data_IF_789762261017
#
_entry.id   IF_789762261017
#
_cell.length_a   1.000
_cell.length_b   1.000
_cell.length_c   1.000
_cell.angle_alpha   90.00
_cell.angle_beta   90.00
_cell.angle_gamma   90.00
#
_symmetry.space_group_name_H-M   'P 1'
#
loop_
_entity.id
_entity.type
_entity.pdbx_description
1 polymer ?
#
# COMPACT_ATOMS: atom_id res chain seq x y z
N UNK A 1 -48.31 13.49 2.17
CA UNK A 1 -46.90 13.04 3.05
C UNK A 1 -46.73 11.43 2.66
N UNK A 2 -45.55 11.16 1.84
CA UNK A 2 -45.65 10.01 1.39
C UNK A 2 -43.94 9.46 1.56
N UNK A 3 -43.86 8.46 2.68
CA UNK A 3 -42.75 8.14 3.41
C UNK A 3 -42.86 6.81 2.66
N UNK A 4 -41.71 7.40 1.66
CA UNK A 4 -40.27 5.92 1.07
C UNK A 4 -40.23 4.97 2.25
N UNK A 5 -40.23 3.33 1.02
CA UNK A 5 -39.79 2.37 1.70
C UNK A 5 -38.59 2.26 2.21
N UNK A 6 -38.07 1.97 3.62
CA UNK A 6 -36.77 1.34 3.77
C UNK A 6 -36.76 0.14 3.02
N UNK A 7 -35.52 0.12 2.37
CA UNK A 7 -35.10 -1.50 1.97
C UNK A 7 -34.15 -1.70 2.80
N UNK A 8 -35.05 -2.98 3.40
CA UNK A 8 -34.56 -3.93 4.37
C UNK A 8 -33.83 -4.94 3.61
N UNK A 9 -32.22 -5.11 3.87
CA UNK A 9 -31.49 -5.54 3.47
C UNK A 9 -31.59 -7.38 4.26
N UNK A 10 -31.48 -8.53 4.19
CA UNK A 10 -31.63 -9.22 4.96
C UNK A 10 -30.20 -9.97 5.45
N UNK A 11 -29.92 -10.61 6.22
CA UNK A 11 -28.95 -11.13 6.54
C UNK A 11 -28.33 -12.45 5.59
N UNK A 12 -29.33 -12.79 5.05
CA UNK A 12 -29.11 -13.79 3.81
C UNK A 12 -28.40 -13.06 1.97
N UNK A 13 -28.85 -12.20 2.01
CA UNK A 13 -28.73 -11.33 1.24
C UNK A 13 -27.42 -10.68 0.97
N UNK A 14 -26.50 -10.02 2.18
CA UNK A 14 -25.01 -9.98 2.24
C UNK A 14 -24.63 -10.74 2.33
N UNK A 15 -24.72 -11.86 2.71
CA UNK A 15 -23.81 -13.48 2.49
C UNK A 15 -23.75 -13.66 1.33
N UNK A 16 -24.82 -13.93 0.78
CA UNK A 16 -24.78 -14.59 -0.78
C UNK A 16 -24.12 -13.14 -1.74
N UNK A 17 -24.33 -12.17 -1.93
CA UNK A 17 -23.21 -11.16 -1.87
C UNK A 17 -21.97 -11.31 -1.87
N UNK A 18 -21.26 -11.47 -0.59
CA UNK A 18 -19.95 -11.85 -0.52
C UNK A 18 -19.39 -13.10 -0.97
N UNK A 19 -20.30 -14.03 -0.87
CA UNK A 19 -20.33 -15.63 -1.89
C UNK A 19 -19.72 -15.53 -2.71
N UNK A 20 -20.94 -14.55 -3.56
CA UNK A 20 -20.75 -14.43 -5.35
C UNK A 20 -19.28 -13.87 -5.26
N UNK A 21 -19.00 -12.71 -4.53
CA UNK A 21 -17.82 -11.57 -5.05
C UNK A 21 -16.54 -12.33 -4.87
N UNK A 22 -16.84 -13.69 -3.30
CA UNK A 22 -15.38 -14.09 -2.99
C UNK A 22 -14.38 -14.57 -4.17
N UNK A 23 -15.05 -15.41 -4.87
CA UNK A 23 -14.56 -16.21 -6.14
C UNK A 23 -13.65 -15.28 -7.24
N UNK A 24 -14.15 -14.16 -7.23
CA UNK A 24 -13.37 -12.45 -8.07
C UNK A 24 -12.14 -12.58 -7.32
N UNK A 25 -12.15 -12.52 -5.88
CA UNK A 25 -11.11 -11.92 -5.07
C UNK A 25 -9.73 -12.82 -4.44
N UNK A 26 -10.89 -14.24 -4.44
CA UNK A 26 -10.12 -14.96 -3.70
C UNK A 26 -9.88 -16.52 -4.67
N UNK A 27 -10.74 -17.01 -5.30
CA UNK A 27 -10.51 -17.97 -6.38
C UNK A 27 -9.73 -17.42 -7.89
N UNK A 28 -8.47 -18.36 -7.71
CA UNK A 28 -7.63 -17.72 -8.34
C UNK A 28 -8.18 -18.52 -9.94
N UNK A 29 -7.69 -17.78 -10.86
CA UNK A 29 -6.27 -16.57 -11.28
C UNK A 29 -6.58 -15.01 -11.17
N UNK A 30 -6.65 -14.34 -10.61
CA UNK A 30 -5.60 -13.05 -10.95
C UNK A 30 -5.00 -13.44 -12.21
N UNK A 31 -4.85 -12.75 -13.11
CA UNK A 31 -3.87 -12.41 -14.09
C UNK A 31 -2.87 -11.96 -13.16
N UNK A 32 -2.21 -11.94 -12.34
CA UNK A 32 -1.10 -11.67 -12.03
C UNK A 32 -0.55 -11.68 -13.26
N UNK A 33 0.13 -10.77 -13.83
CA UNK A 33 1.03 -10.27 -14.36
C UNK A 33 2.25 -11.11 -14.04
N UNK A 34 3.13 -12.22 -14.22
CA UNK A 34 3.95 -12.62 -13.63
C UNK A 34 5.10 -11.70 -12.76
N UNK A 35 4.55 -11.99 -11.61
CA UNK A 35 4.94 -10.25 -10.36
C UNK A 35 6.27 -10.04 -11.09
N UNK A 36 6.67 -9.07 -11.66
CA UNK A 36 8.64 -9.70 -11.93
C UNK A 36 9.30 -9.82 -11.16
N UNK A 37 10.43 -10.85 -10.73
CA UNK A 37 11.00 -11.21 -9.75
C UNK A 37 11.29 -10.30 -9.19
N UNK A 38 11.00 -9.60 -8.09
CA UNK A 38 11.42 -8.68 -7.30
C UNK A 38 13.34 -8.86 -6.72
N UNK A 39 13.70 -8.11 -7.09
CA UNK A 39 15.39 -8.40 -6.62
C UNK A 39 15.41 -7.64 -5.31
N UNK A 40 14.75 -8.11 -4.33
CA UNK A 40 14.63 -7.97 -2.81
C UNK A 40 16.27 -7.29 -2.45
N UNK A 41 17.43 -8.14 -3.11
CA UNK A 41 19.00 -8.24 -2.79
C UNK A 41 19.27 -7.00 -3.07
N UNK A 42 19.03 -6.42 -4.45
CA UNK A 42 19.31 -5.40 -5.29
C UNK A 42 18.47 -3.53 -4.54
N UNK A 43 17.61 -4.03 -4.07
CA UNK A 43 16.56 -3.33 -3.04
C UNK A 43 16.83 -2.82 -1.54
N UNK A 44 17.79 -4.02 -0.90
CA UNK A 44 18.02 -3.83 0.21
C UNK A 44 19.89 -3.07 0.01
N UNK A 45 19.88 -3.53 -1.10
CA UNK A 45 21.86 -2.32 -1.50
C UNK A 45 21.43 -1.26 -1.39
N UNK A 46 20.32 -0.74 -2.11
CA UNK A 46 20.11 0.33 -2.38
C UNK A 46 19.27 1.21 -1.38
N UNK A 47 19.00 0.83 -0.40
CA UNK A 47 18.61 1.31 1.10
C UNK A 47 19.37 1.45 1.74
N UNK A 48 20.65 0.25 1.87
CA UNK A 48 21.78 0.87 2.71
C UNK A 48 22.74 1.68 2.11
N UNK A 49 22.90 1.75 0.86
CA UNK A 49 23.47 2.90 0.15
C UNK A 49 23.24 4.42 0.29
N UNK A 50 21.28 4.40 0.55
CA UNK A 50 21.35 5.70 0.83
C UNK A 50 21.02 6.49 1.98
N UNK A 51 21.11 5.82 2.98
CA UNK A 51 21.25 5.72 4.14
C UNK A 51 22.06 6.26 4.62
N UNK A 52 23.59 5.41 4.41
CA UNK A 52 24.58 6.09 4.24
C UNK A 52 25.09 7.39 3.60
N UNK A 53 24.64 8.15 2.55
CA UNK A 53 24.70 9.18 1.76
C UNK A 53 24.00 10.27 2.82
N UNK A 54 22.80 9.83 3.10
CA UNK A 54 21.58 10.91 3.45
C UNK A 54 22.20 10.72 5.17
N UNK A 55 23.11 9.91 6.01
CA UNK A 55 23.61 10.23 7.37
C UNK A 55 25.23 10.74 6.94
N UNK A 56 25.95 11.17 5.91
CA UNK A 56 26.94 11.71 5.24
C UNK A 56 26.09 13.16 4.86
N UNK A 57 25.49 13.34 4.56
CA UNK A 57 24.89 14.68 4.30
C UNK A 57 24.55 15.82 5.04
N UNK A 58 23.57 14.87 6.03
CA UNK A 58 23.29 15.16 7.48
C UNK A 58 24.06 15.92 8.45
N UNK A 59 25.43 15.03 8.31
CA UNK A 59 26.10 15.35 8.77
C UNK A 59 27.33 16.58 8.40
N UNK A 60 27.31 16.58 7.45
CA UNK A 60 28.04 17.53 6.82
C UNK A 60 27.45 19.14 6.50
N UNK A 61 26.01 18.98 6.71
CA UNK A 61 25.13 20.06 5.98
C UNK A 61 24.91 20.71 7.63
N UNK A 62 25.48 19.99 8.88
CA UNK A 62 25.07 19.90 10.52
C UNK A 62 26.41 20.74 10.87
N UNK A 63 27.86 20.54 10.17
CA UNK A 63 29.24 20.83 10.06
C UNK A 63 29.33 22.36 9.37
N UNK A 64 28.18 22.41 8.44
CA UNK A 64 29.24 23.40 7.56
C UNK A 64 28.00 24.72 7.88
N UNK A 65 26.59 24.58 9.13
CA UNK A 65 26.10 25.09 9.84
C UNK A 65 24.67 25.74 8.90
N UNK A 66 24.83 24.28 7.75
CA UNK A 66 23.84 24.42 6.67
C UNK A 66 22.36 24.31 6.92
N UNK A 67 22.27 23.42 7.91
CA UNK A 67 20.63 22.99 8.11
C UNK A 67 19.74 24.16 8.71
N UNK A 68 18.73 24.59 7.40
CA UNK A 68 17.90 24.81 7.87
C UNK A 68 16.78 24.16 7.49
N UNK A 69 16.40 23.04 7.92
CA UNK A 69 14.95 22.28 7.84
C UNK A 69 13.52 23.90 8.27
N UNK A 70 13.25 24.18 7.11
CA UNK A 70 11.97 24.74 7.25
C UNK A 70 10.61 23.83 7.78
N UNK A 71 10.07 24.51 9.03
CA UNK A 71 9.27 23.80 9.22
C UNK A 71 7.95 24.43 9.11
#
# INVERSE_FOLDING_TARGET
MTRRPRRNHSAKQWKDQLLEGASGVFGGEAKAEPAASVDVKTLHAKIGELTLENDFLEGALSKAGLLSARK
#
